data_IF_262907354270
#
_entry.id   IF_262907354270
#
_cell.length_a   1.000
_cell.length_b   1.000
_cell.length_c   1.000
_cell.angle_alpha   90.00
_cell.angle_beta   90.00
_cell.angle_gamma   90.00
#
_symmetry.space_group_name_H-M   'P 1'
#
loop_
_entity.id
_entity.type
_entity.pdbx_description
1 polymer ?
#
# COMPACT_ATOMS: atom_id res chain seq x y z
N UNK A 1 -35.10 -3.41 4.40
CA UNK A 1 -34.33 -3.73 3.34
C UNK A 1 -32.64 -3.49 3.34
N UNK A 2 -31.80 -4.56 3.99
CA UNK A 2 -30.59 -4.09 4.46
C UNK A 2 -29.64 -4.52 3.24
N UNK A 3 -29.05 -3.56 2.66
CA UNK A 3 -28.44 -3.91 1.09
C UNK A 3 -27.54 -4.63 1.35
N UNK A 4 -27.23 -5.84 0.26
CA UNK A 4 -26.31 -6.64 0.48
C UNK A 4 -24.72 -6.66 0.84
N UNK A 5 -24.10 -5.82 1.65
CA UNK A 5 -23.10 -5.40 2.77
C UNK A 5 -22.04 -6.79 2.23
N UNK A 6 -21.25 -6.76 1.27
CA UNK A 6 -20.31 -7.54 1.29
C UNK A 6 -18.95 -7.55 1.44
N UNK A 7 -18.72 -8.36 2.99
CA UNK A 7 -17.93 -8.49 3.47
C UNK A 7 -16.71 -8.95 2.91
N UNK A 8 -15.23 -7.93 2.60
CA UNK A 8 -14.09 -8.97 1.97
C UNK A 8 -12.75 -9.57 3.03
N UNK A 9 -13.02 -8.87 3.77
CA UNK A 9 -12.32 -9.21 5.02
C UNK A 9 -12.49 -10.35 5.70
N UNK A 10 -11.12 -11.28 6.01
CA UNK A 10 -11.89 -12.37 7.35
C UNK A 10 -11.95 -11.43 8.74
N UNK A 11 -11.64 -10.50 8.90
CA UNK A 11 -11.94 -9.40 9.56
C UNK A 11 -12.17 -7.94 9.36
N UNK A 12 -13.26 -8.07 9.24
CA UNK A 12 -13.92 -6.45 8.68
C UNK A 12 -14.10 -5.67 10.10
N UNK A 13 -14.05 -4.78 10.64
CA UNK A 13 -14.75 -3.27 11.05
C UNK A 13 -15.41 -1.89 10.06
N UNK A 14 -16.24 -2.00 10.41
CA UNK A 14 -17.24 -0.46 9.60
C UNK A 14 -17.43 0.53 10.32
N UNK A 15 -17.59 1.34 10.23
CA UNK A 15 -17.85 2.65 10.82
C UNK A 15 -17.69 2.87 12.16
N UNK A 16 -16.30 2.78 12.64
CA UNK A 16 -15.67 2.40 14.18
C UNK A 16 -14.99 3.15 14.55
N UNK A 17 -14.49 3.50 15.74
CA UNK A 17 -13.09 4.01 16.74
C UNK A 17 -12.79 2.57 17.21
N UNK A 18 -11.47 2.22 16.82
CA UNK A 18 -10.88 1.29 17.44
C UNK A 18 -9.42 1.57 17.66
N UNK A 19 -9.17 0.37 18.69
CA UNK A 19 -7.56 0.68 19.43
C UNK A 19 -7.58 -0.90 19.26
N UNK A 20 -6.72 -1.61 18.37
CA UNK A 20 -6.20 -2.86 18.16
C UNK A 20 -4.30 -3.06 18.53
N UNK A 21 -4.11 -3.95 19.46
CA UNK A 21 -2.95 -4.20 20.00
C UNK A 21 -2.94 -6.16 20.05
N UNK A 22 -0.90 -5.79 19.70
CA UNK A 22 -0.69 -7.32 19.77
C UNK A 22 -1.45 -8.36 19.34
N UNK A 23 -1.84 -7.99 18.18
CA UNK A 23 -2.78 -8.97 17.60
C UNK A 23 -2.48 -9.75 16.50
N UNK A 24 -2.72 -10.99 15.40
CA UNK A 24 -2.57 -11.36 14.43
C UNK A 24 -3.27 -11.72 13.87
N UNK A 25 -3.39 -11.86 12.62
CA UNK A 25 -4.54 -11.87 11.95
C UNK A 25 -3.85 -13.24 10.27
N UNK A 26 -4.08 -14.82 10.23
CA UNK A 26 -3.09 -15.41 9.54
C UNK A 26 -4.06 -16.19 9.19
N UNK A 27 -3.83 -16.98 7.47
CA UNK A 27 -4.11 -18.19 7.11
C UNK A 27 -5.63 -18.19 6.79
N UNK A 28 -5.91 -16.83 6.09
CA UNK A 28 -7.54 -16.41 6.26
C UNK A 28 -7.18 -17.24 4.10
N UNK A 29 -8.66 -17.22 4.30
CA UNK A 29 -9.39 -17.23 3.01
C UNK A 29 -10.36 -16.49 2.07
N UNK A 30 -9.97 -15.18 2.61
CA UNK A 30 -11.19 -13.79 2.29
C UNK A 30 -10.30 -13.17 1.47
N UNK A 31 -10.51 -12.36 0.79
CA UNK A 31 -9.66 -11.17 -0.07
C UNK A 31 -9.30 -9.97 0.58
N UNK A 32 -9.37 -10.06 1.76
CA UNK A 32 -8.28 -9.11 2.49
C UNK A 32 -7.98 -10.07 4.24
N UNK A 33 -7.40 -9.69 4.79
CA UNK A 33 -6.96 -10.44 5.96
C UNK A 33 -7.74 -9.75 6.85
N UNK A 34 -7.65 -8.24 7.00
CA UNK A 34 -7.55 -7.06 7.45
C UNK A 34 -8.56 -6.07 6.97
N UNK A 35 -10.13 -5.48 6.96
CA UNK A 35 -10.26 -4.77 6.16
C UNK A 35 -11.09 -4.02 6.96
N UNK A 36 -10.65 -2.46 6.83
CA UNK A 36 -10.86 -1.30 7.92
C UNK A 36 -11.81 -0.55 7.53
N UNK A 37 -12.98 -0.24 7.52
CA UNK A 37 -14.03 0.84 6.20
C UNK A 37 -14.40 1.56 7.40
N UNK A 38 -14.33 3.29 7.03
CA UNK A 38 -14.84 4.17 7.90
C UNK A 38 -14.29 4.28 9.31
N UNK A 39 -13.13 3.41 9.71
CA UNK A 39 -12.51 3.70 11.37
C UNK A 39 -11.87 4.93 11.39
N UNK A 40 -11.96 5.22 12.52
CA UNK A 40 -10.85 5.85 13.10
C UNK A 40 -10.43 5.34 14.13
N UNK A 41 -8.57 5.46 14.91
CA UNK A 41 -7.97 4.85 16.09
C UNK A 41 -6.65 4.56 15.30
N UNK A 42 -6.32 3.84 16.40
CA UNK A 42 -5.11 2.95 16.27
C UNK A 42 -4.37 1.45 16.23
N UNK A 43 -3.69 1.01 15.22
CA UNK A 43 -3.11 -0.21 15.29
C UNK A 43 -1.60 -0.03 15.93
N UNK A 44 -1.47 -1.20 17.03
CA UNK A 44 -0.44 -1.23 17.65
C UNK A 44 -0.17 -2.78 17.47
N UNK A 45 1.28 -2.99 17.04
CA UNK A 45 1.81 -4.25 17.18
C UNK A 45 1.51 -5.19 16.00
N UNK A 46 0.88 -4.98 15.15
CA UNK A 46 -0.12 -5.97 14.49
C UNK A 46 0.71 -6.97 13.71
N UNK A 47 0.26 -8.10 13.72
CA UNK A 47 1.10 -8.75 12.60
C UNK A 47 0.05 -9.36 11.48
N UNK A 48 0.21 -9.52 10.29
CA UNK A 48 -0.25 -10.37 9.45
C UNK A 48 0.36 -11.12 8.05
N UNK A 49 -0.05 -12.52 8.14
CA UNK A 49 0.60 -13.64 7.97
C UNK A 49 0.18 -14.52 6.63
N UNK A 50 0.51 -15.02 5.75
CA UNK A 50 0.48 -16.06 4.62
C UNK A 50 -1.48 -15.49 4.36
N UNK A 51 -1.62 -14.35 3.56
CA UNK A 51 -2.84 -14.29 3.43
C UNK A 51 -2.86 -14.75 1.70
N UNK A 52 -4.24 -15.14 0.94
CA UNK A 52 -4.04 -15.39 -0.31
C UNK A 52 -4.19 -14.19 -0.93
N UNK A 53 -4.78 -13.04 -0.94
CA UNK A 53 -4.54 -11.74 -1.46
C UNK A 53 -4.12 -10.52 -0.27
N UNK A 54 -5.01 -9.31 0.14
CA UNK A 54 -4.52 -7.79 0.11
C UNK A 54 -4.19 -8.42 1.92
N UNK A 55 -3.02 -7.82 2.70
CA UNK A 55 -2.91 -8.18 4.09
C UNK A 55 -4.12 -6.96 4.64
N UNK A 56 -3.66 -5.79 4.75
CA UNK A 56 -4.12 -4.66 5.30
C UNK A 56 -5.11 -3.39 4.36
N UNK A 57 -6.51 -3.42 3.91
CA UNK A 57 -7.14 -2.50 3.18
C UNK A 57 -7.74 -1.86 4.24
N UNK A 58 -8.20 -0.36 3.61
CA UNK A 58 -8.28 0.84 5.07
C UNK A 58 -8.98 1.85 4.03
N UNK A 59 -10.52 1.39 4.15
CA UNK A 59 -11.14 2.74 2.91
C UNK A 59 -11.67 3.41 4.17
N UNK A 60 -11.76 5.05 3.35
CA UNK A 60 -12.13 6.17 4.19
C UNK A 60 -11.86 5.94 5.51
N UNK A 61 -10.27 5.96 5.99
CA UNK A 61 -10.11 5.41 7.28
C UNK A 61 -9.63 7.00 7.83
N UNK A 62 -9.02 6.75 9.22
CA UNK A 62 -8.10 7.89 9.74
C UNK A 62 -7.86 6.88 11.17
N UNK A 63 -6.57 6.65 10.49
CA UNK A 63 -5.43 5.72 11.46
C UNK A 63 -4.17 6.09 11.78
N UNK A 64 -4.03 5.86 13.14
CA UNK A 64 -2.33 5.63 13.26
C UNK A 64 -1.82 4.08 13.42
N UNK A 65 -1.19 3.63 13.47
CA UNK A 65 0.16 2.58 12.82
C UNK A 65 0.84 2.71 13.21
N UNK A 66 1.22 2.18 14.64
CA UNK A 66 2.54 2.61 15.65
C UNK A 66 3.40 1.40 14.95
N UNK A 67 3.03 -0.25 14.92
CA UNK A 67 3.89 -0.86 14.57
C UNK A 67 2.91 -1.76 13.54
N UNK A 68 3.55 -2.39 12.74
CA UNK A 68 2.74 -3.48 12.04
C UNK A 68 3.76 -4.31 10.69
N UNK A 69 4.04 -5.27 10.85
CA UNK A 69 4.36 -6.81 10.19
C UNK A 69 3.97 -7.48 9.59
N UNK A 70 3.90 -7.42 7.97
CA UNK A 70 3.19 -7.63 7.45
C UNK A 70 4.22 -9.05 6.45
N UNK A 71 4.07 -10.31 6.05
CA UNK A 71 4.64 -11.83 5.50
C UNK A 71 3.95 -12.71 4.84
N UNK A 72 4.29 -12.62 3.40
CA UNK A 72 3.67 -14.08 2.85
C UNK A 72 2.36 -13.25 2.10
N UNK A 73 2.06 -12.02 1.64
CA UNK A 73 1.06 -11.50 1.13
C UNK A 73 0.65 -11.57 -0.23
N UNK A 74 -0.21 -12.17 -0.36
CA UNK A 74 -0.76 -12.42 -2.03
C UNK A 74 -0.59 -13.89 -2.30
N UNK A 75 -0.10 -14.69 -1.97
CA UNK A 75 0.45 -16.25 -1.99
C UNK A 75 0.16 -16.96 -4.01
N UNK A 76 -0.65 -16.35 -4.40
CA UNK A 76 -1.61 -16.39 -5.59
C UNK A 76 -2.15 -15.39 -6.39
N UNK A 77 -1.84 -14.47 -6.28
CA UNK A 77 -2.72 -13.32 -6.49
C UNK A 77 -1.73 -12.11 -6.64
N UNK A 78 -2.33 -10.84 -7.50
CA UNK A 78 -1.11 -9.82 -7.17
C UNK A 78 -2.31 -8.79 -6.38
N UNK A 79 -1.38 -8.75 -4.97
CA UNK A 79 -1.61 -8.52 -3.85
C UNK A 79 -0.86 -7.17 -2.91
N UNK A 80 -1.29 -6.08 -2.60
CA UNK A 80 -0.82 -5.05 -2.05
C UNK A 80 -0.92 -5.88 -0.49
N UNK A 81 0.79 -5.50 0.35
CA UNK A 81 0.57 -5.34 1.74
C UNK A 81 -0.59 -4.64 2.60
N UNK A 82 -0.39 -3.19 2.12
CA UNK A 82 -1.40 -2.23 2.86
C UNK A 82 -1.77 -1.90 1.56
N UNK A 83 -3.22 -1.89 1.36
CA UNK A 83 -4.08 -1.12 0.39
C UNK A 83 -4.64 0.16 1.32
N UNK A 84 -4.51 1.63 0.62
CA UNK A 84 -5.61 2.37 1.53
C UNK A 84 -6.20 2.95 0.17
N UNK A 85 -7.63 3.48 -0.06
CA UNK A 85 -8.18 4.45 -0.52
C UNK A 85 -9.23 5.61 0.48
N UNK A 86 -9.16 6.58 -0.02
CA UNK A 86 -9.77 8.29 0.85
C UNK A 86 -9.31 8.19 1.80
N UNK A 87 -8.21 7.58 2.49
CA UNK A 87 -7.95 7.67 3.65
C UNK A 87 -6.27 8.47 4.17
N UNK A 88 -6.85 8.73 5.63
CA UNK A 88 -5.29 9.01 6.04
C UNK A 88 -5.13 8.05 6.93
N UNK A 89 -3.43 8.19 6.93
CA UNK A 89 -2.86 7.52 7.60
C UNK A 89 -1.26 7.53 7.58
N UNK A 90 -1.27 7.45 9.44
CA UNK A 90 0.02 7.56 10.02
C UNK A 90 0.90 6.73 10.18
N UNK A 91 1.62 5.87 9.56
CA UNK A 91 2.58 4.58 10.19
C UNK A 91 4.08 4.89 10.27
N UNK A 92 4.12 4.33 11.61
CA UNK A 92 5.48 4.71 12.95
C UNK A 92 6.36 3.83 11.91
N UNK A 93 6.13 2.99 11.91
CA UNK A 93 7.40 1.02 11.94
C UNK A 93 6.58 0.40 10.78
N UNK A 94 6.50 -0.12 9.90
CA UNK A 94 6.34 -0.97 8.88
C UNK A 94 7.39 -2.41 8.34
N UNK A 95 7.37 -3.70 8.61
CA UNK A 95 7.65 -4.22 8.14
C UNK A 95 7.35 -5.35 7.41
N UNK A 96 7.86 -5.18 5.82
CA UNK A 96 6.92 -5.92 4.56
C UNK A 96 7.62 -6.82 4.11
N UNK A 97 7.59 -8.34 3.88
CA UNK A 97 7.58 -9.02 3.20
C UNK A 97 7.43 -10.07 2.45
N UNK A 98 7.69 -10.35 1.50
CA UNK A 98 7.49 -11.48 0.07
C UNK A 98 5.89 -10.86 -0.24
N UNK A 99 5.79 -10.02 -0.91
CA UNK A 99 4.72 -9.61 -1.18
C UNK A 99 4.19 -9.51 -2.61
N UNK A 100 3.43 -10.24 -3.21
CA UNK A 100 3.27 -10.50 -4.98
C UNK A 100 3.01 -9.04 -5.85
N UNK A 101 2.29 -8.20 -5.48
CA UNK A 101 1.80 -6.79 -5.73
C UNK A 101 3.12 -5.83 -5.07
N UNK A 102 2.42 -4.66 -4.70
CA UNK A 102 2.82 -3.74 -3.80
C UNK A 102 3.22 -3.51 -2.34
N UNK A 103 4.20 -3.33 -1.69
CA UNK A 103 4.38 -2.92 -0.65
C UNK A 103 3.37 -2.20 0.61
N UNK A 104 3.23 -0.95 -0.06
CA UNK A 104 2.07 -0.34 0.12
C UNK A 104 1.43 0.43 -1.12
N UNK A 105 0.40 0.31 -1.17
CA UNK A 105 -0.59 0.97 -2.42
C UNK A 105 -1.69 2.05 -1.85
N UNK A 106 -1.21 3.57 -1.69
CA UNK A 106 -1.92 4.79 -1.75
C UNK A 106 -2.33 5.05 -2.89
N UNK A 107 -4.07 5.08 -2.51
CA UNK A 107 -4.64 5.36 -3.78
C UNK A 107 -6.14 6.12 -3.30
N UNK A 108 -6.99 7.04 -4.37
CA UNK A 108 -8.28 7.31 -4.39
C UNK A 108 -8.19 9.09 -3.50
N UNK A 109 -7.43 9.44 -3.44
CA UNK A 109 -6.78 10.99 -2.73
C UNK A 109 -6.78 11.05 -1.22
N UNK A 110 -5.92 9.40 -0.98
CA UNK A 110 -5.43 8.95 0.30
C UNK A 110 -4.34 10.14 0.79
N UNK A 111 -4.03 10.60 1.85
CA UNK A 111 -2.56 11.08 2.50
C UNK A 111 -2.08 10.40 3.45
N UNK A 112 -0.88 9.51 3.45
CA UNK A 112 0.02 8.73 4.23
C UNK A 112 1.04 9.59 4.16
N UNK A 113 1.56 9.23 5.65
CA UNK A 113 2.89 9.38 6.31
C UNK A 113 3.20 8.29 7.13
N UNK A 114 4.70 8.06 6.36
CA UNK A 114 5.29 6.86 6.55
C UNK A 114 6.67 7.26 7.42
N UNK A 115 6.85 7.46 8.76
CA UNK A 115 8.01 7.37 9.56
C UNK A 115 9.36 6.48 8.78
N UNK A 116 9.34 5.43 9.27
CA UNK A 116 10.19 4.14 8.53
C UNK A 116 9.16 2.57 8.38
N UNK A 117 9.98 2.66 7.26
CA UNK A 117 8.95 1.17 6.22
C UNK A 117 10.54 0.12 5.94
N UNK A 118 10.55 -0.89 6.04
CA UNK A 118 11.32 -1.95 5.55
C UNK A 118 10.82 -2.93 4.42
N UNK A 119 11.06 -2.82 3.34
CA UNK A 119 10.17 -3.36 2.34
C UNK A 119 11.26 -4.43 1.53
N UNK A 120 10.89 -5.85 1.76
CA UNK A 120 11.75 -7.01 0.89
C UNK A 120 11.19 -7.61 0.06
N UNK A 121 11.29 -8.45 -0.96
CA UNK A 121 10.42 -9.31 -2.04
C UNK A 121 8.98 -8.74 -2.34
N UNK A 122 9.50 -7.49 -2.98
CA UNK A 122 8.03 -6.87 -3.58
C UNK A 122 8.11 -6.92 -5.32
N UNK A 123 6.88 -6.82 -5.73
CA UNK A 123 7.11 -6.08 -7.53
C UNK A 123 7.16 -5.14 -7.24
N UNK A 124 6.49 -3.81 -6.28
CA UNK A 124 6.63 -2.30 -5.95
C UNK A 124 7.30 -2.49 -4.67
N UNK A 125 7.89 -1.68 -4.19
CA UNK A 125 7.98 -0.81 -3.42
C UNK A 125 6.65 -0.12 -2.33
N UNK A 126 6.76 1.32 -3.07
CA UNK A 126 5.53 1.79 -2.53
C UNK A 126 4.93 2.73 -3.75
N UNK A 127 3.61 3.00 -4.08
CA UNK A 127 3.27 3.40 -5.02
C UNK A 127 2.06 4.71 -4.21
N UNK A 128 2.00 5.93 -4.55
CA UNK A 128 1.13 6.72 -4.76
C UNK A 128 0.31 7.13 -5.82
N UNK A 129 -0.96 6.68 -6.01
CA UNK A 129 -2.00 7.16 -7.43
C UNK A 129 -3.63 7.94 -7.25
N UNK A 130 -3.77 8.12 -8.06
CA UNK A 130 -4.84 8.61 -8.08
C UNK A 130 -5.14 9.67 -6.86
N UNK A 131 -4.25 10.67 -7.40
CA UNK A 131 -4.86 12.30 -6.73
C UNK A 131 -4.01 12.10 -4.80
N UNK A 132 -3.65 10.94 -4.73
CA UNK A 132 -3.03 10.93 -3.41
C UNK A 132 -1.82 11.24 -3.40
N UNK A 133 -1.51 11.35 -1.61
CA UNK A 133 -0.13 12.33 -1.58
C UNK A 133 0.71 11.14 -0.28
N UNK A 134 1.92 10.92 -0.82
CA UNK A 134 2.46 10.01 0.49
C UNK A 134 3.89 10.95 1.02
N UNK A 135 3.88 10.84 2.14
CA UNK A 135 5.46 11.10 2.54
C UNK A 135 6.04 10.35 3.18
N UNK A 136 7.08 10.28 3.21
CA UNK A 136 7.91 8.89 3.45
C UNK A 136 9.39 9.38 4.45
N UNK A 137 9.95 9.29 5.70
CA UNK A 137 10.88 9.88 6.04
C UNK A 137 12.00 8.70 6.04
N UNK A 138 11.84 7.24 6.01
CA UNK A 138 12.91 6.64 5.50
C UNK A 138 12.34 5.09 5.22
N UNK A 139 13.43 4.79 4.08
CA UNK A 139 12.91 3.36 3.17
C UNK A 139 14.34 2.94 3.66
N UNK A 140 13.52 1.71 3.86
CA UNK A 140 14.45 0.18 3.34
C UNK A 140 14.32 -0.56 2.37
N UNK A 141 14.31 -1.17 1.00
CA UNK A 141 13.88 -1.47 0.13
C UNK A 141 15.20 -3.02 -0.44
N UNK A 142 14.44 -4.12 -0.31
CA UNK A 142 15.49 -4.97 -0.93
C UNK A 142 14.84 -5.94 -1.74
N UNK A 143 15.36 -6.54 -3.21
CA UNK A 143 14.53 -7.56 -4.08
C UNK A 143 13.67 -6.93 -4.22
N UNK A 144 13.20 -5.33 -4.47
CA UNK A 144 11.94 -4.90 -5.54
C UNK A 144 12.22 -5.28 -6.92
N UNK A 145 11.66 -5.68 -7.87
CA UNK A 145 11.48 -6.35 -9.02
C UNK A 145 10.96 -5.42 -10.12
N UNK A 146 10.03 -4.42 -9.96
CA UNK A 146 9.81 -3.45 -10.51
C UNK A 146 10.47 -2.04 -10.43
N UNK A 147 9.90 -1.83 -9.53
CA UNK A 147 10.07 -0.16 -9.06
C UNK A 147 9.70 -0.04 -7.83
N UNK A 148 11.19 0.67 -6.76
CA UNK A 148 11.06 1.20 -5.64
C UNK A 148 9.89 1.99 -5.11
N UNK A 149 9.78 3.09 -5.83
CA UNK A 149 8.63 3.90 -5.65
C UNK A 149 8.22 4.07 -7.32
N UNK A 150 6.57 4.17 -7.33
CA UNK A 150 5.82 4.33 -8.20
C UNK A 150 5.04 5.83 -8.13
N UNK A 151 4.71 6.60 -8.71
CA UNK A 151 3.34 7.61 -9.02
C UNK A 151 3.38 7.38 -10.02
N UNK A 152 1.75 7.57 -10.25
CA UNK A 152 0.68 7.14 -11.46
C UNK A 152 -0.95 7.62 -11.10
N UNK A 153 -1.27 7.58 -12.62
CA UNK A 153 -2.88 7.67 -12.40
C UNK A 153 -3.51 6.21 -12.74
N UNK A 154 -4.28 5.44 -12.26
CA UNK A 154 -4.91 4.49 -12.56
C UNK A 154 -6.32 4.23 -13.12
N UNK A 155 -7.27 5.25 -12.32
CA UNK A 155 -8.59 6.11 -12.48
C UNK A 155 -8.71 7.11 -13.14
N UNK A 156 -9.61 7.41 -14.05
CA UNK A 156 -9.38 8.19 -14.94
C UNK A 156 -9.67 9.87 -14.38
N UNK A 157 -10.66 9.59 -13.44
CA UNK A 157 -11.67 10.81 -12.69
C UNK A 157 -10.85 11.35 -11.83
N UNK A 158 -9.57 10.96 -11.67
CA UNK A 158 -8.26 11.39 -10.49
C UNK A 158 -7.43 11.77 -11.44
N UNK A 159 -6.23 12.76 -10.59
CA UNK A 159 -5.12 13.13 -11.18
C UNK A 159 -4.04 12.37 -10.48
N UNK A 160 -2.87 12.32 -11.20
CA UNK A 160 -1.12 11.36 -10.72
C UNK A 160 -1.29 11.66 -9.30
N UNK A 161 -0.39 10.95 -8.80
CA UNK A 161 -0.08 10.75 -7.49
C UNK A 161 1.16 11.63 -7.07
N UNK A 162 1.14 11.64 -5.56
CA UNK A 162 2.58 12.49 -4.75
C UNK A 162 3.28 11.54 -4.09
N UNK A 163 4.13 11.22 -4.30
CA UNK A 163 5.07 10.83 -3.53
C UNK A 163 6.40 11.18 -3.25
N UNK A 164 6.97 11.74 -1.94
CA UNK A 164 8.20 12.46 -1.18
C UNK A 164 8.94 11.13 -0.40
N UNK A 165 9.78 10.67 -1.03
CA UNK A 165 10.85 9.99 0.06
C UNK A 165 12.05 10.64 0.41
N UNK A 166 12.58 11.25 1.80
CA UNK A 166 13.39 12.12 1.94
C UNK A 166 14.37 11.21 1.98
N UNK A 167 14.55 9.64 2.39
CA UNK A 167 15.87 9.24 2.37
C UNK A 167 15.27 7.60 2.31
N UNK A 168 16.47 7.38 1.09
CA UNK A 168 15.69 5.56 0.77
C UNK A 168 17.48 4.84 0.75
N UNK A 169 17.18 3.14 1.22
CA UNK A 169 17.84 2.39 0.84
C UNK A 169 17.64 1.76 -0.24
N UNK A 170 18.37 1.50 -0.93
CA UNK A 170 17.53 0.41 -1.82
C UNK A 170 18.42 -0.72 -2.83
N UNK A 171 18.01 -1.34 -2.82
CA UNK A 171 19.23 -2.11 -4.25
C UNK A 171 18.76 -1.96 -5.60
N UNK A 172 17.49 -1.38 -5.79
CA UNK A 172 17.03 -1.46 -7.25
C UNK A 172 16.72 0.31 -7.20
N UNK A 173 17.08 1.41 -8.16
CA UNK A 173 17.21 2.49 -7.94
C UNK A 173 15.84 2.99 -9.25
N UNK A 174 15.13 2.12 -9.70
CA UNK A 174 14.26 1.60 -10.66
C UNK A 174 13.11 2.63 -10.03
N UNK A 175 13.26 4.31 -10.42
CA UNK A 175 11.76 5.05 -9.86
C UNK A 175 11.19 4.92 -11.22
N UNK A 176 9.41 4.99 -11.22
CA UNK A 176 8.38 5.39 -12.27
C UNK A 176 7.70 6.59 -11.59
N UNK A 177 7.55 7.24 -12.73
CA UNK A 177 7.09 8.66 -12.18
C UNK A 177 6.26 8.70 -13.50
N UNK A 178 4.67 8.86 -13.47
CA UNK A 178 4.00 9.08 -14.63
C UNK A 178 3.81 10.28 -15.06
N UNK A 179 3.43 10.89 -16.32
CA UNK A 179 2.89 12.02 -16.67
C UNK A 179 1.53 12.59 -15.45
N UNK A 180 1.82 13.68 -15.16
CA UNK A 180 1.07 14.66 -14.38
C UNK A 180 1.05 13.87 -12.78
N UNK A 181 2.03 13.48 -12.63
CA UNK A 181 2.48 12.79 -11.15
C UNK A 181 3.69 13.40 -10.83
N UNK A 182 3.67 13.66 -9.40
CA UNK A 182 5.36 14.43 -8.75
C UNK A 182 6.01 12.34 -7.90
N UNK A 183 7.59 12.27 -8.29
CA UNK A 183 8.17 11.49 -7.59
C UNK A 183 9.08 12.24 -7.07
N UNK A 184 9.38 12.49 -6.10
CA UNK A 184 10.89 12.62 -4.99
C UNK A 184 11.47 11.84 -4.80
N UNK A 185 13.09 11.98 -4.56
CA UNK A 185 13.73 11.15 -3.92
C UNK A 185 14.60 12.26 -3.49
N UNK A 186 14.70 12.25 -2.09
CA UNK A 186 15.84 13.31 -1.10
C UNK A 186 14.92 14.87 -1.62
N UNK A 187 16.37 15.55 -2.54
CA UNK A 187 16.39 16.65 -3.57
C UNK A 187 16.37 16.17 -4.74
N UNK A 188 15.90 15.24 -5.37
CA UNK A 188 15.98 14.91 -6.63
C UNK A 188 14.35 14.56 -7.13
N UNK A 189 13.87 15.22 -7.83
CA UNK A 189 12.49 15.30 -8.74
C UNK A 189 13.01 13.98 -9.46
N UNK A 190 11.88 12.98 -9.89
CA UNK A 190 12.23 11.71 -11.06
C UNK A 190 11.25 12.38 -12.09
N UNK A 191 12.00 12.42 -13.55
CA UNK A 191 11.60 12.74 -14.68
C UNK A 191 10.36 11.55 -14.46
N UNK A 192 9.69 12.22 -15.00
CA UNK A 192 8.16 11.69 -15.71
C UNK A 192 8.11 11.38 -16.67
N UNK A 193 7.40 9.91 -17.26
CA UNK A 193 7.28 9.63 -18.31
C UNK A 193 5.96 9.00 -18.91
N UNK A 194 5.56 8.78 -20.11
CA UNK A 194 4.33 8.52 -20.73
C UNK A 194 4.31 6.80 -20.54
N UNK A 195 3.21 6.44 -19.77
CA UNK A 195 3.29 5.43 -19.18
C UNK A 195 1.77 4.67 -19.72
N UNK A 196 1.77 3.97 -20.41
CA UNK A 196 0.53 3.02 -20.43
C UNK A 196 0.26 2.19 -19.22
N UNK A 197 -0.68 2.45 -18.03
CA UNK A 197 -1.07 2.11 -16.90
C UNK A 197 -1.45 0.75 -17.22
N UNK A 198 -2.93 0.44 -18.10
CA UNK A 198 -3.21 -0.78 -18.38
C UNK A 198 -1.93 -1.50 -19.01
N UNK A 199 -1.48 -2.00 -19.91
CA UNK A 199 -0.30 -2.48 -20.11
C UNK A 199 0.75 -2.70 -18.85
N UNK A 200 1.17 -2.14 -18.01
CA UNK A 200 1.66 -1.94 -17.05
C UNK A 200 1.23 -3.33 -16.31
N UNK A 201 -0.11 -3.10 -15.69
CA UNK A 201 -0.86 -3.72 -15.20
C UNK A 201 -1.33 -4.87 -15.83
N UNK A 202 -1.26 -5.41 -17.42
CA UNK A 202 -1.60 -6.47 -17.73
C UNK A 202 -0.15 -7.29 -18.06
N UNK A 203 0.82 -6.81 -17.93
CA UNK A 203 2.38 -7.38 -18.13
C UNK A 203 3.50 -7.87 -16.98
N UNK A 204 2.56 -7.30 -15.83
CA UNK A 204 3.65 -7.40 -14.96
C UNK A 204 2.84 -7.50 -13.61
N UNK A 205 1.58 -6.50 -13.13
CA UNK A 205 0.80 -6.79 -11.79
C UNK A 205 -0.33 -7.58 -12.03
N UNK A 206 -0.62 -8.22 -13.05
CA UNK A 206 -1.83 -9.16 -13.21
C UNK A 206 -1.52 -10.28 -13.57
N UNK A 207 -0.15 -10.43 -14.39
CA UNK A 207 0.13 -11.93 -14.97
C UNK A 207 0.46 -12.84 -13.76
N UNK A 208 0.22 -12.58 -12.72
CA UNK A 208 0.08 -13.61 -11.65
C UNK A 208 -1.19 -13.74 -11.11
N UNK A 209 -2.27 -14.41 -12.40
CA UNK A 209 -3.12 -14.91 -11.96
C UNK A 209 -3.57 -16.11 -12.27
#
# INVERSE_FOLDING_TARGET
LFGKLRYRGAFTLHGATLKISNSSFSSNQSEDALNLVQVKGELNNIQIFDTPSDGLDIDYGDLIINKIELVNIGKNTGADAIDMSKSFVEINDAVIRNVTDKGVSIGEGSICKINEINISNALVGIASKDSSKAYVNFAQMSNIQLSSAMTYRKKTHYNGGYLNINDIETNNEGYISQENSVLQIGEVIIKTKKINIDKLYDETMLSIK
#
